data_IF_196277301957
#
_entry.id   IF_196277301957
#
_cell.length_a   1.000
_cell.length_b   1.000
_cell.length_c   1.000
_cell.angle_alpha   90.00
_cell.angle_beta   90.00
_cell.angle_gamma   90.00
#
_symmetry.space_group_name_H-M   'P 1'
#
loop_
_entity.id
_entity.type
_entity.pdbx_description
1 polymer ?
#
# COMPACT_ATOMS: atom_id res chain seq x y z
N UNK A 1 -19.11 15.18 -42.09
CA UNK A 1 -18.82 16.24 -40.62
C UNK A 1 -18.58 15.11 -40.05
N UNK A 2 -17.37 15.89 -39.31
CA UNK A 2 -16.76 15.36 -38.28
C UNK A 2 -17.16 14.90 -37.16
N UNK A 3 -18.02 14.45 -36.21
CA UNK A 3 -18.92 14.04 -35.63
C UNK A 3 -18.60 14.10 -33.80
N UNK A 4 -17.20 14.14 -33.18
CA UNK A 4 -16.71 14.09 -32.40
C UNK A 4 -15.45 15.08 -32.59
N UNK A 5 -15.74 16.13 -31.47
CA UNK A 5 -14.77 17.71 -31.38
C UNK A 5 -13.76 17.30 -30.52
N UNK A 6 -13.55 16.23 -29.97
CA UNK A 6 -12.81 16.00 -28.67
C UNK A 6 -11.17 15.27 -29.85
N UNK A 7 -10.20 15.46 -29.84
CA UNK A 7 -8.85 14.70 -30.94
C UNK A 7 -8.77 13.53 -30.10
N UNK A 8 -8.01 12.58 -30.67
CA UNK A 8 -7.86 11.29 -30.26
C UNK A 8 -6.50 11.62 -29.18
N UNK A 9 -5.69 12.41 -29.10
CA UNK A 9 -4.81 12.61 -27.82
C UNK A 9 -5.97 12.99 -27.02
N UNK A 10 -6.73 14.29 -26.69
CA UNK A 10 -7.78 14.41 -25.52
C UNK A 10 -8.00 13.30 -24.75
N UNK A 11 -8.42 12.23 -25.77
CA UNK A 11 -9.03 10.81 -25.02
C UNK A 11 -7.93 10.18 -24.61
N UNK A 12 -7.16 9.77 -25.50
CA UNK A 12 -6.00 9.22 -24.62
C UNK A 12 -4.88 9.70 -23.45
N UNK A 13 -5.02 11.01 -23.17
CA UNK A 13 -4.61 11.54 -22.23
C UNK A 13 -5.74 10.86 -20.67
N UNK A 14 -6.76 11.51 -20.89
CA UNK A 14 -8.11 11.04 -20.11
C UNK A 14 -7.99 9.95 -19.92
N UNK A 15 -7.82 8.89 -20.82
CA UNK A 15 -7.82 7.03 -20.28
C UNK A 15 -6.82 7.11 -19.53
N UNK A 16 -5.53 7.19 -20.43
CA UNK A 16 -4.38 7.16 -19.06
C UNK A 16 -4.27 7.48 -18.06
N UNK A 17 -4.83 8.95 -17.70
CA UNK A 17 -5.02 9.69 -16.33
C UNK A 17 -5.99 8.69 -15.36
N UNK A 18 -7.01 8.30 -16.03
CA UNK A 18 -7.69 7.56 -15.35
C UNK A 18 -7.76 5.97 -14.80
N UNK A 19 -6.48 5.22 -15.97
CA UNK A 19 -5.91 3.94 -15.84
C UNK A 19 -4.68 4.33 -14.53
N UNK A 20 -4.02 5.16 -14.49
CA UNK A 20 -3.16 5.25 -13.69
C UNK A 20 -3.84 5.54 -12.30
N UNK A 21 -4.79 6.58 -12.12
CA UNK A 21 -5.48 6.39 -10.88
C UNK A 21 -5.78 5.00 -10.60
N UNK A 22 -6.75 4.21 -11.24
CA UNK A 22 -6.89 3.20 -11.22
C UNK A 22 -6.34 1.80 -10.90
N UNK A 23 -5.05 2.42 -11.16
CA UNK A 23 -3.30 1.41 -10.66
C UNK A 23 -3.05 1.91 -9.48
N UNK A 24 -3.10 2.65 -9.19
CA UNK A 24 -2.35 3.52 -7.54
C UNK A 24 -3.83 3.43 -6.87
N UNK A 25 -4.67 2.88 -6.64
CA UNK A 25 -5.55 2.66 -5.35
C UNK A 25 -5.30 0.94 -5.71
N UNK A 26 -5.53 0.50 -6.72
CA UNK A 26 -5.22 -1.25 -6.82
C UNK A 26 -3.44 -1.67 -6.22
N UNK A 27 -2.96 -0.80 -6.39
CA UNK A 27 -1.60 -0.85 -5.93
C UNK A 27 -1.57 -0.70 -4.36
N UNK A 28 -2.17 0.23 -3.74
CA UNK A 28 -2.36 -0.14 -2.26
C UNK A 28 -3.39 -0.93 -1.97
N UNK A 29 -4.36 -1.41 -2.02
CA UNK A 29 -5.23 -2.60 -2.32
C UNK A 29 -4.46 -3.80 -1.69
N UNK A 30 -3.92 -3.66 -2.68
CA UNK A 30 -2.18 -5.04 -3.13
C UNK A 30 -1.75 -5.06 -1.60
N UNK A 31 -0.84 -4.12 -1.79
CA UNK A 31 0.55 -3.66 -0.43
C UNK A 31 -0.34 -4.24 0.56
N UNK A 32 -1.17 -3.50 1.15
CA UNK A 32 -2.04 -3.29 2.62
C UNK A 32 -2.38 -4.96 2.95
N UNK A 33 -3.10 -5.44 1.97
CA UNK A 33 -3.79 -6.94 1.95
C UNK A 33 -2.41 -8.15 1.85
N UNK A 34 -1.08 -7.66 1.23
CA UNK A 34 -0.17 -8.64 1.25
C UNK A 34 0.17 -8.17 3.16
N UNK A 35 0.13 -7.19 3.40
CA UNK A 35 1.18 -6.82 5.05
C UNK A 35 -0.02 -6.98 6.26
N UNK A 36 -1.29 -7.13 5.81
CA UNK A 36 -2.18 -7.81 6.78
C UNK A 36 -2.14 -9.26 6.52
N UNK A 37 -2.37 -9.82 5.56
CA UNK A 37 -2.94 -11.00 5.29
C UNK A 37 -1.34 -11.47 6.22
N UNK A 38 0.02 -11.01 5.98
CA UNK A 38 1.24 -12.48 6.33
C UNK A 38 1.97 -11.72 7.36
N UNK A 39 0.58 -11.06 8.44
CA UNK A 39 1.36 -10.58 9.50
C UNK A 39 1.59 -11.77 10.64
N UNK A 40 2.67 -11.31 11.37
CA UNK A 40 3.19 -12.49 12.59
C UNK A 40 2.01 -12.71 13.25
N UNK A 41 2.25 -14.44 13.63
CA UNK A 41 0.89 -15.08 14.37
C UNK A 41 1.53 -15.68 15.44
N UNK A 42 3.08 -15.40 15.51
CA UNK A 42 3.44 -16.41 16.73
C UNK A 42 3.24 -15.02 17.55
N UNK A 43 3.12 -15.34 19.23
CA UNK A 43 3.40 -14.31 20.09
C UNK A 43 5.02 -13.76 20.52
N UNK A 44 4.99 -12.52 20.29
CA UNK A 44 5.65 -11.75 19.90
C UNK A 44 5.84 -10.81 21.26
N UNK A 45 4.71 -10.84 22.42
CA UNK A 45 4.67 -10.39 23.43
C UNK A 45 6.23 -10.93 24.42
N UNK A 46 7.06 -10.83 24.29
CA UNK A 46 8.60 -10.57 25.64
C UNK A 46 8.31 -10.36 26.33
N UNK A 47 7.17 -9.84 27.28
CA UNK A 47 6.99 -9.30 28.78
C UNK A 47 6.74 -8.20 28.99
N UNK A 48 6.29 -7.50 28.00
CA UNK A 48 5.89 -6.02 27.97
C UNK A 48 4.67 -6.45 28.91
N UNK A 49 4.66 -5.43 30.26
CA UNK A 49 3.44 -5.15 31.20
C UNK A 49 2.76 -4.32 30.33
N UNK A 50 2.91 -3.74 29.39
CA UNK A 50 1.73 -2.19 28.69
C UNK A 50 0.96 -2.95 27.20
N UNK A 51 1.10 -3.96 26.91
CA UNK A 51 -0.05 -4.40 26.44
C UNK A 51 -0.21 -6.26 26.44
N UNK A 52 -1.08 -6.93 25.61
CA UNK A 52 -1.22 -8.23 25.15
C UNK A 52 -1.37 -8.49 23.94
N UNK A 53 -0.41 -9.56 23.63
CA UNK A 53 -0.52 -10.33 21.97
C UNK A 53 -1.93 -11.14 22.04
N UNK A 54 -2.93 -10.74 21.23
CA UNK A 54 -4.17 -11.58 20.87
C UNK A 54 -3.89 -12.32 19.69
N UNK A 55 -3.44 -13.80 19.76
CA UNK A 55 -3.28 -15.04 18.86
C UNK A 55 -4.41 -15.82 18.15
N UNK A 56 -5.72 -14.93 18.79
CA UNK A 56 -7.04 -15.16 17.66
C UNK A 56 -6.94 -14.15 16.74
N UNK A 57 -6.25 -12.67 16.75
CA UNK A 57 -6.30 -11.94 15.54
C UNK A 57 -4.60 -11.61 15.39
N UNK A 58 -4.07 -11.65 15.99
CA UNK A 58 -2.23 -11.89 15.45
C UNK A 58 -2.12 -10.30 15.49
N UNK A 59 -2.42 -9.80 16.82
CA UNK A 59 -2.61 -8.33 16.85
C UNK A 59 -2.12 -8.31 18.52
N UNK A 60 -1.12 -7.12 18.49
CA UNK A 60 -0.67 -6.41 19.86
C UNK A 60 -1.38 -5.93 20.59
N UNK A 61 -2.41 -5.82 21.35
CA UNK A 61 -3.49 -4.80 21.80
C UNK A 61 -2.56 -3.91 22.89
N UNK A 62 -2.95 -2.98 23.18
CA UNK A 62 -2.61 -1.47 23.89
C UNK A 62 -3.31 -1.00 24.81
N UNK A 63 -4.03 -1.22 25.59
CA UNK A 63 -5.12 -0.53 25.98
C UNK A 63 -5.10 0.68 26.02
N UNK A 64 -5.62 1.33 25.49
CA UNK A 64 -5.81 3.00 25.30
C UNK A 64 -6.12 4.13 26.04
N UNK A 65 -7.08 3.71 27.34
CA UNK A 65 -6.99 3.98 28.51
C UNK A 65 -5.67 4.25 29.08
N UNK A 66 -5.02 3.69 29.74
CA UNK A 66 -3.84 3.35 30.09
C UNK A 66 -2.58 3.67 29.33
N UNK A 67 -2.24 3.19 28.29
CA UNK A 67 -0.79 3.14 27.50
C UNK A 67 -0.93 4.16 26.26
N UNK A 68 -2.37 4.47 25.88
CA UNK A 68 -2.31 5.10 24.72
C UNK A 68 -1.40 6.21 23.87
N UNK A 69 -1.25 6.98 25.25
CA UNK A 69 -0.04 8.17 24.45
C UNK A 69 1.53 7.64 24.28
N UNK A 70 1.70 6.47 24.91
CA UNK A 70 2.81 5.62 24.73
C UNK A 70 3.03 4.75 23.68
N UNK A 71 1.79 4.82 23.00
CA UNK A 71 1.50 2.97 22.01
C UNK A 71 2.78 3.39 21.24
N UNK A 72 3.67 4.72 20.42
CA UNK A 72 4.69 4.73 19.32
C UNK A 72 5.47 4.13 20.79
N UNK A 73 6.31 4.61 21.55
CA UNK A 73 7.12 3.96 22.27
C UNK A 73 6.99 2.16 23.12
N UNK A 74 5.97 1.69 23.44
CA UNK A 74 5.30 0.25 23.24
C UNK A 74 5.63 -0.57 22.02
N UNK A 75 5.15 0.28 20.79
CA UNK A 75 5.61 -0.87 19.80
C UNK A 75 7.14 -0.55 19.61
N UNK A 76 7.51 0.13 19.93
CA UNK A 76 10.08 0.37 19.29
C UNK A 76 9.66 -0.66 20.83
N UNK A 77 9.93 -0.44 21.92
CA UNK A 77 9.75 -1.31 22.98
C UNK A 77 9.55 -2.88 22.59
N UNK A 78 8.72 -2.82 22.05
CA UNK A 78 8.00 -4.80 21.67
C UNK A 78 9.19 -4.76 20.67
N UNK A 79 9.03 -4.05 19.55
CA UNK A 79 10.20 -4.46 18.36
C UNK A 79 11.59 -4.78 19.12
N UNK A 80 12.10 -3.81 20.09
CA UNK A 80 13.53 -4.28 20.20
C UNK A 80 13.85 -5.48 21.38
N UNK A 81 12.76 -5.54 21.80
CA UNK A 81 12.72 -7.14 22.76
C UNK A 81 12.60 -8.19 21.75
N UNK A 82 12.38 -7.90 20.28
CA UNK A 82 11.71 -8.94 19.83
C UNK A 82 13.35 -8.91 18.51
N UNK A 83 14.44 -8.46 18.95
CA UNK A 83 15.52 -7.98 18.39
C UNK A 83 15.28 -7.18 16.60
N UNK A 84 14.52 -6.84 16.40
CA UNK A 84 14.48 -5.76 15.13
C UNK A 84 15.41 -4.76 15.98
N UNK A 85 16.14 -4.01 14.37
CA UNK A 85 17.11 -2.82 14.49
C UNK A 85 16.29 -1.61 14.33
N UNK A 86 16.40 -0.58 14.90
CA UNK A 86 15.90 1.00 15.30
C UNK A 86 15.10 1.56 14.17
N UNK A 87 15.04 1.54 12.87
CA UNK A 87 14.85 1.76 11.60
C UNK A 87 13.46 0.81 11.00
N UNK A 88 12.43 1.89 11.44
CA UNK A 88 11.23 0.86 11.75
C UNK A 88 9.92 2.35 10.49
N UNK A 89 9.23 1.33 10.35
CA UNK A 89 7.83 2.47 9.29
C UNK A 89 7.15 1.53 9.80
N UNK A 90 5.96 2.30 9.94
CA UNK A 90 4.48 2.18 10.67
C UNK A 90 3.56 2.56 9.75
N UNK A 91 2.77 1.26 9.06
CA UNK A 91 1.78 1.66 8.69
C UNK A 91 0.78 1.74 9.30
N UNK A 92 0.22 3.13 8.66
CA UNK A 92 -0.93 3.10 10.16
C UNK A 92 -2.46 3.59 9.44
N UNK A 93 -3.34 3.13 9.96
CA UNK A 93 -5.23 3.59 9.56
C UNK A 93 -4.90 4.64 9.85
N UNK A 94 -6.14 5.19 9.28
CA UNK A 94 -6.35 6.51 9.64
C UNK A 94 -6.45 7.32 10.45
N UNK A 95 -6.68 6.45 11.95
CA UNK A 95 -7.07 7.08 13.03
C UNK A 95 -5.60 7.37 13.74
N UNK A 96 -4.78 6.11 14.03
CA UNK A 96 -3.39 6.03 14.41
C UNK A 96 -2.77 7.15 13.60
N UNK A 97 -3.03 7.31 12.25
CA UNK A 97 -1.77 8.23 11.94
C UNK A 97 -1.82 9.37 12.51
N UNK A 98 -3.18 10.01 12.75
CA UNK A 98 -3.66 11.49 12.69
C UNK A 98 -3.02 11.53 14.12
N UNK A 99 -3.13 10.59 15.11
CA UNK A 99 -2.84 10.55 16.51
C UNK A 99 -1.46 10.82 16.29
N UNK A 100 -0.40 9.74 16.00
CA UNK A 100 0.75 9.91 15.73
C UNK A 100 1.40 11.03 15.13
N UNK A 101 0.58 11.80 14.32
CA UNK A 101 0.83 13.21 13.77
C UNK A 101 0.80 14.17 14.60
N UNK A 102 -0.48 13.80 15.23
CA UNK A 102 -1.13 14.95 16.04
C UNK A 102 0.73 15.21 17.61
N UNK A 103 0.97 13.63 17.97
CA UNK A 103 1.81 13.68 19.01
C UNK A 103 3.32 14.18 18.37
N UNK A 104 3.56 13.92 16.79
CA UNK A 104 5.01 14.30 17.00
C UNK A 104 5.07 15.98 16.66
N UNK A 105 4.08 16.49 16.84
CA UNK A 105 3.70 18.36 16.61
C UNK A 105 3.82 18.59 18.12
N UNK A 106 3.47 17.63 19.34
CA UNK A 106 3.51 18.21 20.73
C UNK A 106 5.18 18.78 21.39
N UNK A 107 5.36 20.20 20.61
CA UNK A 107 6.88 20.59 21.21
C UNK A 107 7.05 20.90 22.69
N UNK A 108 8.13 21.46 22.46
CA UNK A 108 8.64 21.57 24.15
C UNK A 108 7.83 22.68 25.02
N UNK A 109 7.04 23.21 24.68
CA UNK A 109 6.29 24.01 25.27
C UNK A 109 5.18 23.20 26.01
N UNK A 110 4.77 22.70 25.73
CA UNK A 110 3.62 21.50 26.10
C UNK A 110 4.00 20.77 27.50
N UNK A 111 3.55 20.57 28.74
CA UNK A 111 4.31 20.18 30.22
C UNK A 111 4.17 18.73 29.65
N UNK A 112 3.57 18.14 28.31
CA UNK A 112 3.61 16.56 28.40
C UNK A 112 4.32 16.37 27.01
N UNK A 113 5.16 16.89 26.55
CA UNK A 113 6.05 16.16 25.69
C UNK A 113 6.33 15.02 25.29
N UNK A 114 5.48 14.72 24.23
CA UNK A 114 5.82 13.22 22.83
C UNK A 114 6.50 12.99 22.20
N UNK A 115 6.96 13.64 21.82
CA UNK A 115 7.76 13.87 20.17
C UNK A 115 9.06 13.24 20.34
N UNK A 116 9.37 13.25 21.56
CA UNK A 116 10.69 12.24 21.74
C UNK A 116 10.31 10.38 21.42
N UNK A 117 9.07 10.35 21.11
CA UNK A 117 8.84 8.37 20.98
C UNK A 117 8.94 8.16 19.47
N UNK A 118 8.71 9.43 18.53
CA UNK A 118 9.00 9.41 17.28
C UNK A 118 10.24 9.44 16.73
N UNK A 119 11.03 9.61 17.77
CA UNK A 119 12.70 9.23 16.85
C UNK A 119 12.93 8.00 16.18
N UNK A 120 13.36 8.11 14.85
CA UNK A 120 14.13 7.16 14.14
C UNK A 120 12.40 6.34 13.22
N UNK A 121 11.08 6.64 13.42
CA UNK A 121 10.07 6.46 12.72
C UNK A 121 9.44 6.81 11.74
N UNK A 122 9.40 5.63 10.65
CA UNK A 122 8.37 6.54 9.28
C UNK A 122 6.98 5.99 9.62
N UNK A 123 6.47 7.22 9.87
CA UNK A 123 4.73 6.79 9.41
C UNK A 123 4.25 7.09 8.47
N UNK A 124 3.61 5.59 7.67
CA UNK A 124 2.62 5.75 6.43
C UNK A 124 1.28 5.72 6.46
N UNK A 125 0.26 7.03 6.14
CA UNK A 125 -0.58 6.30 6.08
C UNK A 125 -1.26 5.61 4.97
N UNK A 126 -1.97 4.77 5.45
CA UNK A 126 -2.73 3.45 4.97
C UNK A 126 -4.11 3.10 5.00
N UNK A 127 -5.08 3.97 4.39
CA UNK A 127 -6.44 4.29 4.61
C UNK A 127 -7.16 2.87 4.60
N UNK A 128 -6.52 1.80 3.74
CA UNK A 128 -7.48 0.55 3.56
C UNK A 128 -7.43 -0.13 4.94
N UNK A 129 -6.01 0.01 5.70
CA UNK A 129 -5.65 -1.03 6.32
C UNK A 129 -6.62 -1.15 8.09
N UNK A 130 -7.68 0.30 8.20
CA UNK A 130 -8.90 0.31 8.74
C UNK A 130 -9.85 -0.35 8.82
N UNK A 131 -10.65 -0.45 7.84
CA UNK A 131 -11.21 -1.50 7.56
C UNK A 131 -11.21 -3.10 7.39
N UNK A 132 -9.91 -3.34 7.04
CA UNK A 132 -8.89 -4.69 7.46
C UNK A 132 -9.09 -5.09 8.92
N UNK A 133 -8.65 -4.00 9.91
CA UNK A 133 -8.89 -4.20 11.55
C UNK A 133 -10.15 -4.15 12.28
N UNK A 134 -11.11 -3.39 11.28
CA UNK A 134 -12.27 -2.97 11.72
C UNK A 134 -13.08 -4.21 11.53
N UNK A 135 -12.21 -5.52 10.82
CA UNK A 135 -13.46 -6.82 10.21
C UNK A 135 -12.87 -7.91 10.89
N UNK A 136 -12.15 -7.59 11.78
CA UNK A 136 -11.68 -8.50 12.91
C UNK A 136 -12.35 -8.40 14.28
N UNK A 137 -12.66 -9.71 14.61
CA UNK A 137 -13.59 -9.68 15.74
C UNK A 137 -13.87 -8.48 17.39
N UNK A 138 -12.45 -8.07 16.98
CA UNK A 138 -12.31 -7.21 18.39
C UNK A 138 -12.72 -5.76 17.73
N UNK A 139 -12.70 -5.52 16.48
CA UNK A 139 -13.10 -4.74 15.64
C UNK A 139 -12.36 -3.31 16.20
N UNK A 140 -10.66 -3.06 15.76
CA UNK A 140 -10.17 -1.96 16.55
C UNK A 140 -10.09 -0.87 15.88
N UNK A 141 -11.14 -0.32 16.74
CA UNK A 141 -11.94 0.97 16.14
C UNK A 141 -10.98 2.35 16.73
N UNK A 142 -10.21 2.35 17.71
CA UNK A 142 -9.72 3.28 18.45
C UNK A 142 -7.97 3.51 17.69
N UNK A 143 -7.77 2.70 16.56
CA UNK A 143 -6.60 2.88 15.44
C UNK A 143 -5.49 1.13 15.69
N UNK A 144 -5.07 1.05 14.78
CA UNK A 144 -4.36 0.24 14.43
C UNK A 144 -3.19 0.21 13.32
N UNK A 145 -1.97 -0.53 13.67
CA UNK A 145 -0.89 -0.02 12.67
C UNK A 145 -0.28 -1.85 12.17
N UNK A 146 0.47 -1.73 11.37
CA UNK A 146 1.52 -2.53 11.31
C UNK A 146 2.86 -1.92 11.28
N UNK A 147 3.97 -2.78 12.08
CA UNK A 147 5.29 -1.86 12.12
C UNK A 147 6.33 -3.07 11.35
N UNK A 148 7.10 -2.41 10.62
CA UNK A 148 7.96 -3.31 9.84
C UNK A 148 9.18 -2.63 10.16
N UNK A 149 10.58 -3.62 10.41
CA UNK A 149 11.38 -3.24 10.23
C UNK A 149 11.56 -3.14 8.76
N UNK A 150 12.81 -1.81 8.89
CA UNK A 150 12.87 -1.40 7.28
C UNK A 150 14.25 -2.22 6.26
N UNK A 151 13.97 -2.86 5.36
CA UNK A 151 14.36 -3.36 4.28
C UNK A 151 13.88 -4.55 4.57
N UNK A 152 12.70 -5.53 5.62
CA UNK A 152 12.25 -6.71 5.44
C UNK A 152 10.99 -6.85 4.54
N UNK A 153 10.79 -5.83 3.91
CA UNK A 153 9.59 -6.09 2.67
C UNK A 153 10.26 -5.38 1.58
N UNK A 154 9.35 -5.99 0.15
CA UNK A 154 9.77 -5.94 -1.09
C UNK A 154 8.49 -5.90 -1.92
N UNK A 155 8.85 -4.85 -3.37
CA UNK A 155 8.51 -5.59 -4.10
C UNK A 155 8.64 -5.74 -5.14
N UNK A 156 9.11 -6.84 -6.14
CA UNK A 156 9.54 -6.77 -7.30
C UNK A 156 8.37 -6.59 -8.73
N UNK A 157 8.61 -5.72 -9.51
CA UNK A 157 7.97 -5.31 -10.81
C UNK A 157 8.72 -6.42 -11.94
N UNK A 158 7.58 -6.45 -12.71
CA UNK A 158 7.53 -7.12 -13.94
C UNK A 158 6.84 -6.99 -15.27
N UNK A 159 7.35 -6.74 -16.14
CA UNK A 159 6.66 -6.45 -17.50
C UNK A 159 7.55 -7.28 -18.92
N UNK A 160 6.24 -7.85 -19.46
CA UNK A 160 6.65 -8.90 -20.39
C UNK A 160 8.06 -8.62 -21.46
N UNK A 161 7.96 -9.44 -21.82
CA UNK A 161 9.82 -9.41 -22.60
C UNK A 161 9.70 -8.45 -24.07
N UNK A 162 8.51 -8.94 -24.49
CA UNK A 162 7.90 -8.29 -25.62
C UNK A 162 8.39 -6.78 -25.62
N UNK A 163 7.18 -6.52 -24.51
CA UNK A 163 7.32 -4.77 -23.97
C UNK A 163 8.57 -4.37 -23.98
N UNK A 164 9.83 -5.09 -23.23
CA UNK A 164 10.63 -4.02 -22.61
C UNK A 164 11.67 -4.41 -23.70
N UNK A 165 11.65 -5.34 -25.15
CA UNK A 165 12.14 -5.17 -26.44
C UNK A 165 11.54 -4.21 -27.35
N UNK A 166 10.44 -3.57 -27.25
CA UNK A 166 10.04 -2.90 -28.37
C UNK A 166 9.09 -3.22 -29.49
N UNK A 167 8.60 -4.38 -29.10
CA UNK A 167 8.59 -5.64 -30.46
C UNK A 167 7.26 -4.74 -30.90
N UNK A 168 7.54 -4.92 -32.16
CA UNK A 168 6.61 -4.10 -33.53
C UNK A 168 6.11 -5.38 -34.33
N UNK A 169 4.49 -5.84 -34.46
CA UNK A 169 4.20 -6.81 -35.38
C UNK A 169 3.42 -5.87 -36.88
N UNK A 170 2.66 -6.36 -37.30
CA UNK A 170 1.73 -5.74 -38.97
C UNK A 170 0.48 -5.40 -37.37
N UNK A 171 -0.26 -6.11 -36.65
CA UNK A 171 -1.37 -5.45 -36.04
C UNK A 171 -0.84 -5.14 -34.51
N UNK A 172 -0.14 -5.41 -33.86
CA UNK A 172 0.28 -5.09 -32.81
C UNK A 172 1.67 -4.01 -32.46
N UNK A 173 1.68 -3.06 -31.31
CA UNK A 173 2.50 -2.35 -30.87
C UNK A 173 2.84 -2.64 -29.31
N UNK A 174 4.30 -3.16 -29.52
CA UNK A 174 4.84 -3.29 -27.56
C UNK A 174 5.51 -2.28 -27.05
N UNK A 175 5.30 -1.44 -26.17
CA UNK A 175 6.59 -0.52 -25.71
C UNK A 175 6.16 -0.78 -23.87
N UNK A 176 6.85 -0.05 -23.74
CA UNK A 176 7.14 0.68 -22.09
C UNK A 176 6.60 2.41 -22.10
N UNK A 177 5.43 2.41 -21.37
CA UNK A 177 5.15 3.82 -20.49
C UNK A 177 5.44 4.00 -19.04
N UNK A 178 6.79 5.24 -18.55
CA UNK A 178 6.82 5.37 -17.28
C UNK A 178 5.72 6.56 -16.76
N UNK A 179 5.67 5.18 -15.75
CA UNK A 179 3.98 5.98 -14.68
C UNK A 179 4.97 7.53 -13.98
N UNK A 180 4.51 8.89 -14.20
CA UNK A 180 5.26 9.66 -13.68
C UNK A 180 4.67 9.70 -11.94
N UNK A 181 3.99 8.72 -11.79
CA UNK A 181 3.54 9.30 -10.04
C UNK A 181 4.37 8.11 -9.22
N UNK A 182 4.46 6.98 -9.55
CA UNK A 182 5.33 6.44 -9.07
C UNK A 182 6.63 5.91 -9.90
N UNK A 183 7.14 6.35 -10.58
CA UNK A 183 8.38 6.15 -11.17
C UNK A 183 8.61 4.85 -11.94
N UNK A 184 7.68 3.66 -11.79
CA UNK A 184 7.43 2.51 -12.17
C UNK A 184 7.43 2.47 -13.84
N UNK A 185 7.96 1.22 -14.86
CA UNK A 185 8.01 1.17 -15.83
C UNK A 185 6.56 -0.09 -15.90
N UNK A 186 5.35 0.54 -16.84
CA UNK A 186 4.37 -0.62 -17.33
C UNK A 186 4.96 -0.33 -18.73
N UNK A 187 4.20 -1.60 -19.00
CA UNK A 187 3.68 -2.86 -19.88
C UNK A 187 2.78 -1.84 -20.72
N UNK A 188 2.90 -0.98 -22.01
CA UNK A 188 1.80 -0.97 -22.74
C UNK A 188 1.71 -1.45 -24.28
N UNK A 189 0.43 -1.78 -24.37
CA UNK A 189 0.40 -2.81 -25.83
C UNK A 189 -0.77 -1.66 -26.65
N UNK A 190 -0.76 -1.72 -27.63
CA UNK A 190 -1.42 -1.41 -28.42
C UNK A 190 -1.91 -2.11 -29.90
N UNK A 191 -2.98 -2.25 -30.01
CA UNK A 191 -3.46 -2.79 -31.40
C UNK A 191 -5.16 -2.17 -31.81
N UNK A 192 -5.28 -2.06 -33.30
CA UNK A 192 -6.04 -1.78 -34.24
C UNK A 192 -7.10 -2.84 -34.62
N UNK A 193 -8.33 -2.40 -34.37
CA UNK A 193 -9.46 -3.41 -34.58
C UNK A 193 -10.18 -2.73 -35.92
N UNK A 194 -10.75 -3.42 -36.69
CA UNK A 194 -12.12 -3.09 -37.67
C UNK A 194 -13.62 -2.71 -36.84
N UNK A 195 -14.18 -1.28 -36.78
CA UNK A 195 -15.17 -0.91 -35.96
C UNK A 195 -16.19 -0.56 -37.18
N UNK A 196 -17.78 -1.08 -36.58
CA UNK A 196 -18.60 -0.60 -37.33
C UNK A 196 -19.10 1.04 -36.23
N UNK A 197 -18.66 2.03 -36.63
CA UNK A 197 -18.95 3.00 -35.45
C UNK A 197 -20.31 3.39 -36.08
N UNK A 198 -21.11 3.17 -36.70
CA UNK A 198 -22.75 3.67 -36.80
C UNK A 198 -23.32 3.65 -35.51
N UNK A 199 -23.18 2.93 -34.60
CA UNK A 199 -23.59 3.29 -33.43
C UNK A 199 -23.12 4.38 -32.31
N UNK A 200 -21.62 4.67 -32.81
CA UNK A 200 -21.10 5.68 -31.98
C UNK A 200 -21.21 7.13 -32.52
N UNK A 201 -22.40 7.42 -33.62
CA UNK A 201 -21.94 8.64 -34.44
C UNK A 201 -20.66 8.66 -35.17
N UNK A 202 -20.64 7.45 -35.63
CA UNK A 202 -19.17 7.21 -36.52
C UNK A 202 -20.06 6.94 -38.07
N UNK A 203 -18.48 5.96 -38.58
CA UNK A 203 -18.85 5.59 -39.98
C UNK A 203 -18.69 3.98 -39.65
N UNK A 204 -19.16 3.16 -40.84
CA UNK A 204 -18.76 1.50 -40.79
C UNK A 204 -16.99 1.18 -41.55
N UNK A 205 -16.36 2.08 -41.70
CA UNK A 205 -14.84 2.54 -42.13
C UNK A 205 -14.26 2.53 -41.01
N UNK A 206 -14.32 2.72 -40.04
CA UNK A 206 -13.83 3.27 -38.99
C UNK A 206 -12.85 1.85 -38.57
N UNK A 207 -11.69 2.40 -37.75
CA UNK A 207 -10.91 1.87 -36.74
C UNK A 207 -10.62 1.81 -34.87
N UNK A 208 -11.02 0.92 -34.50
CA UNK A 208 -10.43 1.35 -33.24
C UNK A 208 -8.89 0.97 -32.65
N UNK A 209 -8.24 1.85 -31.95
CA UNK A 209 -7.59 2.14 -31.43
C UNK A 209 -7.93 1.32 -29.71
N UNK A 210 -6.99 0.76 -29.35
CA UNK A 210 -6.93 -0.08 -28.24
C UNK A 210 -5.62 -0.19 -27.36
N UNK A 211 -5.78 0.44 -26.53
CA UNK A 211 -4.76 0.88 -25.34
C UNK A 211 -4.87 0.20 -24.62
N UNK A 212 -3.41 -0.42 -23.83
CA UNK A 212 -3.40 -1.52 -22.72
C UNK A 212 -2.18 -1.22 -21.46
N UNK A 213 -2.81 -1.03 -20.64
CA UNK A 213 -1.30 -0.88 -19.74
C UNK A 213 -1.40 -2.09 -18.75
N UNK A 214 -0.47 -2.59 -18.53
CA UNK A 214 0.18 -3.43 -17.69
C UNK A 214 1.11 -3.66 -16.92
N UNK A 215 1.46 -3.32 -15.33
CA UNK A 215 2.09 -3.99 -14.52
C UNK A 215 2.24 -5.05 -13.53
N UNK A 216 3.00 -6.14 -13.26
CA UNK A 216 2.74 -7.36 -12.55
C UNK A 216 3.72 -6.93 -11.30
N UNK A 217 3.48 -7.06 -10.12
CA UNK A 217 3.74 -6.56 -8.69
C UNK A 217 3.55 -8.11 -8.11
N UNK A 218 4.63 -8.89 -7.38
CA UNK A 218 5.11 -9.59 -6.52
C UNK A 218 5.63 -8.89 -5.06
N UNK A 219 5.04 -8.92 -4.18
CA UNK A 219 5.47 -8.64 -2.97
C UNK A 219 5.89 -9.98 -2.36
N UNK A 220 6.73 -9.25 -1.57
CA UNK A 220 7.73 -10.30 -0.60
C UNK A 220 7.99 -9.75 1.07
N UNK A 221 8.40 -10.32 2.16
CA UNK A 221 8.67 -10.53 3.31
C UNK A 221 9.67 -11.04 3.44
N UNK A 222 10.34 -10.76 4.56
CA UNK A 222 11.55 -11.47 5.34
C UNK A 222 11.10 -12.64 5.45
N UNK A 223 11.75 -13.93 5.26
CA UNK A 223 11.66 -15.29 5.34
C UNK A 223 12.31 -15.29 6.43
N UNK A 224 11.25 -16.14 7.77
CA UNK A 224 11.99 -16.52 9.03
C UNK A 224 11.51 -17.93 9.64
N UNK A 225 12.30 -18.75 10.31
CA UNK A 225 12.61 -20.03 10.12
C UNK A 225 11.70 -20.65 10.86
N UNK A 226 11.10 -19.82 11.74
CA UNK A 226 9.61 -20.69 12.76
C UNK A 226 8.08 -19.96 11.50
N UNK A 227 7.79 -20.82 11.59
CA UNK A 227 5.80 -21.26 10.85
C UNK A 227 5.23 -20.30 12.08
N UNK A 228 4.71 -18.80 10.77
CA UNK A 228 4.06 -18.32 11.31
C UNK A 228 4.59 -17.23 11.74
N UNK A 229 5.73 -17.27 11.72
CA UNK A 229 6.96 -15.94 12.35
C UNK A 229 7.37 -14.67 11.69
N UNK A 230 7.03 -13.65 11.28
CA UNK A 230 6.73 -12.47 10.41
C UNK A 230 7.68 -11.31 10.99
N UNK A 231 8.28 -10.06 10.28
CA UNK A 231 8.60 -9.46 10.75
C UNK A 231 7.46 -8.03 10.31
N UNK A 232 6.65 -8.43 10.05
CA UNK A 232 5.47 -7.50 10.28
C UNK A 232 4.66 -7.72 11.43
N UNK A 233 5.17 -6.97 12.47
CA UNK A 233 4.24 -6.78 14.16
C UNK A 233 2.85 -6.00 13.51
N UNK A 234 1.41 -6.39 13.89
CA UNK A 234 0.41 -6.17 14.15
C UNK A 234 -0.08 -5.50 15.56
N UNK A 235 -0.10 -4.38 15.74
CA UNK A 235 -0.59 -3.33 16.95
C UNK A 235 -1.91 -2.84 16.83
N UNK A 236 -2.85 -2.59 17.97
CA UNK A 236 -3.97 -2.01 17.85
C UNK A 236 -4.35 -1.27 19.13
N UNK A 237 -5.20 -0.54 19.52
CA UNK A 237 -5.57 0.71 20.58
C UNK A 237 -6.81 -0.20 20.86
N UNK A 238 -7.14 -0.97 22.16
CA UNK A 238 -8.08 -1.08 22.45
C UNK A 238 -8.86 -0.22 23.70
#
# INVERSE_FOLDING_TARGET
>A
MDNNFFTQADEFDTGVDNCIKAFMNGFETLAINHLFNNRNTVDFDQGSNEGTFDVVEDTFEITNSTNGERAVQITKSILDLNAYSPSYTFYCDETSFNRFEKDLQQGNSNSTNLSFQNEGITFVRSPELGPLFGALVSAYSLGAWIAIQDGSVGVNTWIPRQNREGRVTPEDVYSTMINPVDGLSYALHTYVERFDGTATNSVKQDTKTEWELSLDLAFHDTPLTVAGETSLLAFALV
#
